data_IF_358841041920
#
_entry.id   IF_358841041920
#
_cell.length_a   1.000
_cell.length_b   1.000
_cell.length_c   1.000
_cell.angle_alpha   90.00
_cell.angle_beta   90.00
_cell.angle_gamma   90.00
#
_symmetry.space_group_name_H-M   'P 1'
#
loop_
_entity.id
_entity.type
_entity.pdbx_description
1 polymer ?
#
# COMPACT_ATOMS: atom_id res chain seq x y z
N UNK A 1 17.40 52.91 6.59
CA UNK A 1 17.64 51.85 7.40
C UNK A 1 16.24 50.86 7.22
N UNK A 2 15.40 50.96 7.46
CA UNK A 2 13.73 50.76 7.52
C UNK A 2 13.03 49.60 6.23
N UNK A 3 13.90 50.65 5.31
CA UNK A 3 13.65 50.05 3.71
C UNK A 3 14.39 48.73 3.35
N UNK A 4 15.38 48.62 3.68
CA UNK A 4 16.19 47.48 3.03
C UNK A 4 16.06 46.40 4.28
N UNK A 5 15.47 46.91 5.50
CA UNK A 5 15.13 45.58 6.54
C UNK A 5 13.89 44.42 6.26
N UNK A 6 12.76 45.39 5.82
CA UNK A 6 11.57 45.11 5.02
C UNK A 6 11.87 44.01 3.87
N UNK A 7 13.52 44.51 3.20
CA UNK A 7 13.54 43.70 1.90
C UNK A 7 13.83 42.38 2.06
N UNK A 8 14.85 42.65 3.11
CA UNK A 8 15.88 41.12 3.93
C UNK A 8 14.48 40.29 4.61
N UNK A 9 13.56 40.82 5.15
CA UNK A 9 12.30 39.81 5.71
C UNK A 9 12.11 39.40 4.78
N UNK A 10 11.21 39.90 3.63
CA UNK A 10 10.66 39.54 2.62
C UNK A 10 10.78 38.09 1.79
N UNK A 11 12.43 38.55 1.88
CA UNK A 11 13.50 37.30 0.69
C UNK A 11 13.33 36.25 1.57
N UNK A 12 14.17 36.44 3.70
CA UNK A 12 13.90 35.23 3.80
C UNK A 12 12.73 34.12 4.38
N UNK A 13 11.76 34.84 4.24
CA UNK A 13 10.33 34.14 4.43
C UNK A 13 9.95 33.13 3.08
N UNK A 14 10.42 33.87 1.85
CA UNK A 14 10.44 33.40 0.10
C UNK A 14 11.28 32.18 0.44
N UNK A 15 12.49 32.43 0.65
CA UNK A 15 13.69 31.26 0.62
C UNK A 15 12.45 30.12 1.97
N UNK A 16 11.77 30.58 2.98
CA UNK A 16 11.70 29.29 4.08
C UNK A 16 10.79 28.67 3.30
N UNK A 17 9.75 29.30 2.48
CA UNK A 17 8.91 29.05 1.74
C UNK A 17 8.96 27.78 0.45
N UNK A 18 10.18 28.55 -0.31
CA UNK A 18 10.58 27.56 -0.93
C UNK A 18 11.43 26.45 -0.98
N UNK A 19 12.02 27.02 0.27
CA UNK A 19 13.38 25.35 0.98
C UNK A 19 12.19 24.83 1.74
N UNK A 20 11.02 25.35 2.19
CA UNK A 20 9.90 24.79 3.43
C UNK A 20 10.01 23.14 2.59
N UNK A 21 10.45 22.58 3.21
CA UNK A 21 10.50 20.86 2.86
C UNK A 21 8.92 20.71 1.98
N UNK A 22 8.71 20.62 0.83
CA UNK A 22 8.04 19.49 0.33
C UNK A 22 7.92 18.22 0.90
N UNK A 23 7.37 18.07 1.72
CA UNK A 23 6.90 16.65 2.21
C UNK A 23 6.90 15.43 1.77
N UNK A 24 7.77 15.07 0.71
CA UNK A 24 7.67 13.86 0.33
C UNK A 24 6.60 12.73 1.34
N UNK A 25 5.67 13.35 0.95
CA UNK A 25 4.46 12.11 1.59
C UNK A 25 5.09 10.91 1.19
N UNK A 26 5.47 9.46 1.78
CA UNK A 26 5.99 7.88 1.08
C UNK A 26 4.29 8.38 0.33
N UNK A 27 4.30 8.22 -1.19
CA UNK A 27 3.51 7.99 -1.90
C UNK A 27 2.74 6.65 -2.03
N UNK A 28 1.72 6.63 -1.18
CA UNK A 28 1.22 5.08 -0.94
C UNK A 28 0.51 4.75 -2.16
N UNK A 29 0.84 3.29 -2.67
CA UNK A 29 0.70 3.26 -4.03
C UNK A 29 -0.53 2.32 -3.60
N UNK A 30 -1.45 1.90 -4.93
CA UNK A 30 -2.92 1.29 -4.30
C UNK A 30 -2.50 -0.16 -5.31
N UNK A 31 -2.62 -1.18 -4.27
CA UNK A 31 -2.58 -2.57 -5.06
C UNK A 31 -4.14 -2.82 -5.84
N UNK A 32 -3.98 -3.79 -7.01
CA UNK A 32 -5.30 -4.43 -7.11
C UNK A 32 -5.88 -5.41 -6.82
N UNK A 33 -7.13 -5.49 -5.90
CA UNK A 33 -8.02 -6.39 -5.37
C UNK A 33 -8.88 -7.01 -6.36
N UNK A 34 -9.01 -8.29 -6.35
CA UNK A 34 -10.38 -8.69 -7.30
C UNK A 34 -10.48 -10.29 -6.54
N UNK A 35 -12.23 -10.21 -6.44
CA UNK A 35 -12.48 -11.75 -6.01
C UNK A 35 -12.19 -12.84 -6.63
N UNK A 36 -11.71 -13.75 -6.20
CA UNK A 36 -11.18 -15.17 -7.15
C UNK A 36 -12.89 -16.00 -6.83
N UNK A 37 -12.76 -16.82 -7.59
CA UNK A 37 -14.36 -17.53 -7.94
C UNK A 37 -14.22 -18.76 -6.35
N UNK A 38 -13.58 -18.32 -5.52
CA UNK A 38 -13.79 -18.89 -3.91
C UNK A 38 -14.37 -18.18 -2.96
N UNK A 39 -14.55 -16.66 -3.37
CA UNK A 39 -14.81 -15.33 -2.51
C UNK A 39 -14.09 -14.98 -2.13
N UNK A 40 -12.56 -15.57 -1.94
CA UNK A 40 -11.21 -14.45 -1.35
C UNK A 40 -11.05 -13.97 -2.18
N UNK A 41 -10.41 -12.80 -1.88
CA UNK A 41 -9.58 -11.49 -2.36
C UNK A 41 -8.26 -11.81 -2.59
N UNK A 42 -8.08 -11.37 -4.12
CA UNK A 42 -6.51 -11.48 -4.66
C UNK A 42 -5.65 -10.12 -4.30
N UNK A 43 -5.06 -10.12 -3.87
CA UNK A 43 -4.02 -8.54 -3.80
C UNK A 43 -3.27 -8.79 -4.10
N UNK A 44 -2.81 -7.76 -5.65
CA UNK A 44 -1.34 -8.08 -6.27
C UNK A 44 -0.65 -6.57 -6.84
N UNK A 45 0.28 -6.45 -6.93
CA UNK A 45 1.17 -5.57 -7.50
C UNK A 45 0.22 -5.14 -8.98
N UNK A 46 -0.16 -3.82 -9.64
CA UNK A 46 -1.04 -3.78 -10.46
C UNK A 46 0.08 -3.83 -11.69
N UNK A 47 0.09 -4.83 -12.98
CA UNK A 47 0.69 -4.81 -13.81
C UNK A 47 1.16 -3.69 -14.59
N UNK A 48 0.62 -2.59 -14.13
CA UNK A 48 0.66 -1.03 -14.60
C UNK A 48 2.43 -0.88 -13.95
N UNK A 49 2.41 -1.26 -13.08
CA UNK A 49 4.18 -1.15 -12.50
C UNK A 49 5.25 -1.82 -13.58
N UNK A 50 4.94 -2.74 -14.18
CA UNK A 50 5.97 -3.30 -14.99
C UNK A 50 6.03 -3.01 -16.42
N UNK A 51 5.53 -1.38 -16.92
CA UNK A 51 5.23 -1.03 -18.32
C UNK A 51 6.28 -1.30 -19.35
N UNK A 52 7.58 -0.39 -18.41
CA UNK A 52 8.95 -0.50 -18.79
C UNK A 52 9.80 -1.82 -18.74
N UNK A 53 9.37 -2.94 -18.48
CA UNK A 53 10.19 -3.92 -17.53
C UNK A 53 9.10 -5.23 -17.37
N UNK A 54 8.67 -6.12 -18.42
CA UNK A 54 7.49 -6.65 -18.06
C UNK A 54 8.18 -7.98 -17.34
N UNK A 55 9.51 -8.17 -16.61
CA UNK A 55 9.95 -9.64 -15.93
C UNK A 55 10.30 -9.43 -14.28
N UNK A 56 9.82 -7.69 -14.34
CA UNK A 56 10.00 -7.30 -12.73
C UNK A 56 9.45 -7.84 -12.23
N UNK A 57 10.38 -8.78 -11.10
CA UNK A 57 9.78 -8.97 -9.70
C UNK A 57 9.90 -8.22 -8.39
N UNK A 58 9.30 -8.34 -7.56
CA UNK A 58 9.22 -7.77 -6.41
C UNK A 58 9.30 -8.42 -4.70
N UNK A 59 10.09 -8.14 -4.47
CA UNK A 59 10.47 -8.54 -2.72
C UNK A 59 9.68 -8.00 -2.16
N UNK A 60 8.78 -8.95 -1.55
CA UNK A 60 8.04 -8.26 -0.19
C UNK A 60 8.66 -8.39 0.52
N UNK A 61 8.70 -7.04 1.89
CA UNK A 61 9.39 -6.59 2.93
C UNK A 61 8.54 -7.09 3.89
N UNK A 62 7.27 -6.76 4.03
CA UNK A 62 6.18 -6.77 5.16
C UNK A 62 4.67 -7.00 4.39
N UNK A 63 3.64 -7.43 4.87
CA UNK A 63 2.68 -7.24 4.74
C UNK A 63 1.91 -7.35 6.13
N UNK A 64 0.46 -6.67 5.89
CA UNK A 64 0.23 -6.34 7.30
C UNK A 64 -1.84 -5.90 7.00
N UNK A 65 -2.57 -6.79 7.57
CA UNK A 65 -4.08 -6.74 7.10
C UNK A 65 -4.39 -6.58 8.72
N UNK A 66 -5.40 -5.31 8.61
CA UNK A 66 -5.98 -4.63 9.66
C UNK A 66 -7.22 -4.73 9.69
N UNK A 67 -8.11 -4.63 10.47
CA UNK A 67 -9.80 -4.18 10.35
C UNK A 67 -9.88 -3.00 11.64
N UNK A 68 -11.08 -2.13 10.49
CA UNK A 68 -11.42 -1.27 10.83
C UNK A 68 -12.32 -0.89 12.87
N UNK A 69 -11.77 -0.40 13.74
CA UNK A 69 -11.90 -0.62 14.80
C UNK A 69 -11.85 -1.91 15.90
N UNK A 70 -11.03 -2.85 15.20
CA UNK A 70 -10.41 -3.54 15.98
C UNK A 70 -8.78 -3.63 15.81
N UNK A 71 -7.99 -3.16 14.88
CA UNK A 71 -6.71 -3.27 14.96
C UNK A 71 -6.56 -4.37 13.91
N UNK A 72 -4.93 -4.76 14.21
CA UNK A 72 -3.98 -5.73 13.30
C UNK A 72 -4.60 -7.22 13.52
N UNK A 73 -4.82 -7.65 12.31
CA UNK A 73 -5.49 -9.12 12.04
C UNK A 73 -4.44 -10.10 11.72
N UNK A 74 -3.56 -9.53 11.24
CA UNK A 74 -2.32 -10.40 10.61
C UNK A 74 -1.51 -9.22 10.31
N UNK A 75 0.08 -10.04 10.56
CA UNK A 75 1.01 -9.57 10.03
C UNK A 75 2.51 -10.82 10.02
N UNK A 76 3.19 -10.13 8.63
CA UNK A 76 3.83 -11.20 8.41
C UNK A 76 5.49 -10.12 8.11
N UNK A 77 6.35 -10.26 8.52
CA UNK A 77 7.89 -9.62 7.84
C UNK A 77 8.21 -10.55 7.01
N UNK A 78 9.28 -10.38 5.76
CA UNK A 78 10.23 -11.34 4.92
C UNK A 78 11.23 -10.74 4.95
N UNK A 79 12.07 -10.19 5.87
CA UNK A 79 13.60 -9.84 6.26
C UNK A 79 13.76 -10.03 6.97
N UNK A 80 15.01 -10.76 7.67
CA UNK A 80 15.86 -11.02 8.61
C UNK A 80 16.24 -9.81 9.34
N UNK A 81 16.18 -9.38 10.13
CA UNK A 81 16.68 -8.17 10.86
C UNK A 81 17.94 -8.22 11.49
N UNK A 82 18.22 -9.72 12.05
CA UNK A 82 19.28 -10.91 12.85
C UNK A 82 19.98 -11.29 11.79
N UNK A 83 19.73 -11.48 10.59
CA UNK A 83 21.06 -12.29 10.05
C UNK A 83 20.78 -12.20 8.18
N UNK A 84 21.35 -11.09 8.01
CA UNK A 84 21.35 -9.90 6.25
C UNK A 84 21.46 -11.17 5.25
N UNK A 85 21.59 -12.87 5.77
CA UNK A 85 22.63 -13.66 4.80
C UNK A 85 21.46 -14.11 4.60
N UNK A 86 20.27 -14.73 5.54
CA UNK A 86 19.43 -16.04 5.25
C UNK A 86 17.96 -15.03 4.82
N UNK A 87 17.48 -15.38 3.82
CA UNK A 87 16.16 -14.49 3.31
C UNK A 87 15.11 -15.67 3.57
N UNK A 88 13.92 -15.28 4.08
CA UNK A 88 12.86 -15.81 3.23
C UNK A 88 12.38 -15.02 2.63
N UNK A 89 13.41 -15.15 1.21
CA UNK A 89 12.78 -14.80 -0.22
C UNK A 89 11.30 -15.02 -0.53
N UNK A 90 10.28 -13.80 -0.08
CA UNK A 90 9.03 -14.15 -0.55
C UNK A 90 9.02 -12.93 -1.94
N UNK A 91 8.65 -13.59 -3.05
CA UNK A 91 9.01 -12.27 -4.37
C UNK A 91 7.70 -12.82 -4.84
N UNK A 92 7.28 -11.69 -5.86
CA UNK A 92 6.15 -12.05 -6.59
C UNK A 92 6.30 -11.18 -8.17
N UNK A 93 5.59 -11.61 -9.42
CA UNK A 93 5.32 -10.86 -10.35
C UNK A 93 4.31 -9.82 -10.03
N UNK A 94 4.08 -8.63 -10.76
CA UNK A 94 3.35 -8.11 -11.05
C UNK A 94 1.76 -8.72 -11.79
N UNK A 95 0.63 -9.17 -10.91
CA UNK A 95 -0.35 -9.77 -11.62
C UNK A 95 -0.91 -10.66 -10.67
N UNK A 96 0.10 -11.45 -9.93
CA UNK A 96 0.74 -12.82 -9.14
C UNK A 96 -0.16 -12.31 -7.87
N UNK A 97 -1.41 -13.04 -7.32
CA UNK A 97 -1.68 -12.82 -5.96
C UNK A 97 -0.90 -12.67 -4.49
N UNK A 98 -0.69 -12.10 -4.23
CA UNK A 98 -0.08 -11.58 -2.63
C UNK A 98 -0.50 -13.14 -1.90
N UNK A 99 0.26 -13.68 -1.21
CA UNK A 99 -0.28 -15.03 -0.11
C UNK A 99 -0.44 -14.40 1.37
N UNK A 100 -1.90 -14.11 1.33
CA UNK A 100 -1.82 -13.85 3.32
C UNK A 100 -2.25 -14.93 3.70
N UNK A 101 -1.74 -15.19 4.74
CA UNK A 101 -2.37 -16.68 5.91
C UNK A 101 -3.59 -15.97 6.62
N UNK A 102 -4.59 -15.44 5.43
CA UNK A 102 -5.71 -14.89 6.86
C UNK A 102 -7.02 -15.08 6.08
N UNK A 103 -8.37 -15.31 6.58
CA UNK A 103 -9.37 -15.79 5.71
C UNK A 103 -10.34 -14.65 6.00
N UNK A 104 -10.34 -14.32 4.91
CA UNK A 104 -11.21 -12.34 4.91
C UNK A 104 -13.18 -12.91 5.00
N UNK A 105 -13.91 -12.71 6.00
CA UNK A 105 -14.75 -12.41 6.00
C UNK A 105 -15.72 -11.11 5.40
N UNK A 106 -16.93 -11.96 5.01
CA UNK A 106 -17.94 -11.18 4.54
C UNK A 106 -18.27 -9.62 5.52
N UNK A 107 -18.83 -8.71 4.67
CA UNK A 107 -19.87 -7.52 5.05
C UNK A 107 -18.17 -7.06 6.15
N UNK A 108 -17.29 -7.22 6.56
CA UNK A 108 -15.85 -6.35 7.01
C UNK A 108 -15.43 -5.36 6.34
N UNK A 109 -14.90 -4.69 6.57
CA UNK A 109 -14.16 -3.46 5.79
C UNK A 109 -12.24 -3.54 6.08
N UNK A 110 -11.83 -3.67 5.68
CA UNK A 110 -10.19 -4.49 5.78
C UNK A 110 -9.63 -3.52 5.06
N UNK A 111 -8.41 -2.69 5.94
CA UNK A 111 -7.23 -2.17 4.92
C UNK A 111 -6.51 -3.30 4.80
N UNK A 112 -5.43 -3.62 3.58
CA UNK A 112 -4.45 -4.11 3.56
C UNK A 112 -3.62 -3.09 2.92
N UNK A 113 -1.70 -3.64 3.83
CA UNK A 113 -1.03 -2.97 3.62
C UNK A 113 0.26 -3.56 3.68
N UNK A 114 0.72 -3.44 2.65
CA UNK A 114 2.03 -4.43 2.25
C UNK A 114 3.24 -3.53 1.81
N UNK A 115 4.84 -3.55 2.10
CA UNK A 115 6.16 -2.82 1.54
C UNK A 115 6.89 -4.13 0.53
N UNK A 116 7.15 -3.72 -0.94
CA UNK A 116 7.92 -3.68 -1.58
C UNK A 116 9.15 -3.62 -1.68
N UNK A 117 10.23 -4.35 -2.80
CA UNK A 117 11.20 -3.67 -3.07
C UNK A 117 11.12 -3.99 -4.74
N UNK A 118 11.61 -3.41 -5.69
CA UNK A 118 11.95 -3.93 -6.74
C UNK A 118 13.60 -4.87 -6.84
N UNK A 119 13.00 -5.84 -7.15
CA UNK A 119 14.06 -7.30 -6.99
C UNK A 119 15.67 -6.33 -7.95
N UNK A 120 16.44 -6.20 -6.71
CA UNK A 120 17.50 -5.90 -7.25
C UNK A 120 17.70 -4.07 -7.15
N UNK A 121 17.06 -3.01 -6.65
CA UNK A 121 16.47 -2.18 -6.64
C UNK A 121 16.36 -2.12 -4.84
N UNK A 122 17.13 -1.10 -4.18
CA UNK A 122 16.52 -1.15 -2.63
C UNK A 122 15.85 0.16 -2.27
N UNK A 123 15.24 1.33 -3.51
CA UNK A 123 13.61 1.82 -3.15
C UNK A 123 13.00 0.99 -2.94
N UNK A 124 11.98 1.42 -1.61
CA UNK A 124 10.69 0.51 -1.10
C UNK A 124 9.64 1.68 -1.72
N UNK A 125 8.38 0.44 -1.86
CA UNK A 125 7.17 1.20 -1.81
C UNK A 125 6.22 0.17 -1.07
N UNK A 126 5.44 1.37 -0.83
CA UNK A 126 4.35 1.12 0.20
C UNK A 126 3.16 0.94 -0.07
N UNK A 127 1.82 -0.24 -0.38
CA UNK A 127 1.06 -0.60 -0.72
C UNK A 127 -0.05 -0.41 0.78
N UNK A 128 -0.90 0.32 -0.07
CA UNK A 128 -2.34 0.06 0.79
C UNK A 128 -3.64 0.36 -0.18
N UNK A 129 -4.19 -0.25 0.70
CA UNK A 129 -6.07 -0.22 0.05
C UNK A 129 -7.14 -0.83 1.03
N UNK A 130 -8.12 -0.02 0.81
CA UNK A 130 -9.68 -0.51 1.99
C UNK A 130 -10.13 -1.07 1.12
N UNK A 131 -10.81 -2.18 1.21
CA UNK A 131 -11.59 -2.83 0.59
C UNK A 131 -12.73 -3.87 1.71
N UNK A 132 -13.88 -3.98 1.02
CA UNK A 132 -14.83 -5.39 1.82
C UNK A 132 -15.60 -5.79 0.51
N UNK A 133 -15.64 -7.16 1.11
CA UNK A 133 -16.88 -8.00 0.52
C UNK A 133 -17.95 -7.87 1.14
N UNK A 134 -18.39 -7.21 0.30
CA UNK A 134 -20.38 -7.14 1.04
C UNK A 134 -21.07 -8.26 0.14
N UNK A 135 -21.77 -8.97 0.73
CA UNK A 135 -23.17 -10.46 0.08
C UNK A 135 -23.92 -9.45 0.51
N UNK A 136 -25.05 -9.28 -0.59
CA UNK A 136 -26.10 -8.82 -0.89
C UNK A 136 -27.08 -10.04 -0.50
N UNK A 137 -28.27 -9.18 -0.11
CA UNK A 137 -29.52 -10.43 0.60
C UNK A 137 -30.10 -11.57 -0.83
N UNK A 138 -29.84 -11.44 -1.98
CA UNK A 138 -30.19 -12.23 -3.05
C UNK A 138 -28.93 -13.41 -3.11
N UNK A 139 -27.30 -13.30 -2.29
CA UNK A 139 -26.67 -13.89 -2.29
C UNK A 139 -25.10 -13.77 -3.09
N UNK A 140 -25.67 -12.76 -3.64
CA UNK A 140 -24.50 -12.11 -4.99
C UNK A 140 -23.53 -11.30 -4.32
N UNK A 141 -22.57 -11.61 -4.41
CA UNK A 141 -20.96 -11.22 -3.51
C UNK A 141 -20.18 -9.86 -4.18
N UNK A 142 -19.77 -9.14 -4.15
CA UNK A 142 -19.50 -7.84 -4.85
C UNK A 142 -18.30 -7.34 -3.69
N UNK A 143 -17.02 -6.74 -4.39
CA UNK A 143 -15.99 -5.87 -4.10
C UNK A 143 -16.21 -4.90 -4.19
N UNK A 144 -15.64 -4.20 -2.66
CA UNK A 144 -16.43 -2.69 -2.64
C UNK A 144 -14.53 -2.33 -2.58
N UNK A 145 -14.30 -0.96 -2.85
CA UNK A 145 -12.89 -0.47 -2.59
C UNK A 145 -12.86 0.57 -1.74
N UNK A 146 -12.08 1.29 -1.04
CA UNK A 146 -11.91 2.70 -0.59
C UNK A 146 -12.82 3.64 -0.04
N UNK A 147 -13.58 4.01 -0.49
CA UNK A 147 -14.79 5.16 -0.17
C UNK A 147 -16.03 4.19 -0.09
N UNK A 148 -16.33 3.29 -1.24
CA UNK A 148 -17.41 2.26 -1.14
C UNK A 148 -17.19 1.77 -0.23
N UNK A 149 -15.99 1.41 -0.18
CA UNK A 149 -15.68 0.11 1.40
C UNK A 149 -16.21 0.38 2.78
N UNK A 150 -16.55 1.81 3.09
CA UNK A 150 -16.84 2.42 4.08
C UNK A 150 -18.42 2.97 4.28
N UNK A 151 -18.50 3.37 3.12
CA UNK A 151 -19.80 3.69 3.29
C UNK A 151 -20.82 2.63 2.70
N UNK A 152 -21.70 2.58 3.46
CA UNK A 152 -23.18 1.52 3.51
C UNK A 152 -24.13 1.94 2.31
N UNK A 153 -23.86 2.15 0.81
CA UNK A 153 -24.77 2.55 0.15
C UNK A 153 -25.49 1.38 -0.45
#
# INVERSE_FOLDING_TARGET
MKQRLSLWLLINFQLLAITGCYFHRPMVYKPDIVLKKDGQPCINIPVSETRFHSNRQFDILMGEIVQEGVGTLWRKMYFNIQNINLPIKYYVQAGECLHFEYLFQENITYSIDFVSTVRGNDEQKTWAREFRIKKDTDGTVKLLLDLDAREDK
#
